data_IF_735786963421
#
_entry.id   IF_735786963421
#
_cell.length_a   1.000
_cell.length_b   1.000
_cell.length_c   1.000
_cell.angle_alpha   90.00
_cell.angle_beta   90.00
_cell.angle_gamma   90.00
#
_symmetry.space_group_name_H-M   'P 1'
#
loop_
_entity.id
_entity.type
_entity.pdbx_description
1 polymer ?
#
# COMPACT_ATOMS: atom_id res chain seq x y z
N UNK A 1 2.91 17.25 -7.29
CA UNK A 1 2.74 16.45 -8.30
C UNK A 1 1.99 17.20 -9.65
N UNK A 2 1.88 16.95 -10.33
CA UNK A 2 1.12 18.06 -11.28
C UNK A 2 -0.60 17.90 -11.41
N UNK A 3 -1.26 18.65 -11.37
CA UNK A 3 -2.72 18.78 -10.79
C UNK A 3 -3.28 18.44 -11.52
N UNK A 4 -3.69 16.62 -11.47
CA UNK A 4 -4.85 15.32 -12.29
C UNK A 4 -5.82 15.28 -12.20
N UNK A 5 -6.69 16.71 -12.18
CA UNK A 5 -7.68 17.08 -11.79
C UNK A 5 -8.52 15.84 -12.76
N UNK A 6 -10.19 16.38 -12.51
CA UNK A 6 -10.80 15.24 -13.14
C UNK A 6 -11.28 16.25 -14.61
N UNK A 7 -11.47 17.18 -14.69
CA UNK A 7 -11.19 18.22 -15.65
C UNK A 7 -9.47 18.42 -16.54
N UNK A 8 -8.46 17.99 -16.28
CA UNK A 8 -6.64 18.25 -16.53
C UNK A 8 -6.19 16.92 -16.96
N UNK A 9 -6.86 16.09 -16.19
CA UNK A 9 -6.01 15.11 -16.51
C UNK A 9 -6.08 13.88 -18.03
N UNK A 10 -4.63 14.18 -18.08
CA UNK A 10 -4.34 13.44 -19.34
C UNK A 10 -4.45 11.68 -19.60
N UNK A 11 -4.65 10.87 -20.49
CA UNK A 11 -3.89 9.72 -20.69
C UNK A 11 -2.45 9.76 -20.47
N UNK A 12 -1.46 10.22 -20.19
CA UNK A 12 -0.35 10.13 -20.34
C UNK A 12 0.18 10.34 -18.83
N UNK A 13 -0.40 10.98 -17.98
CA UNK A 13 -1.02 11.29 -16.62
C UNK A 13 -1.36 10.35 -16.08
N UNK A 14 -2.28 9.86 -16.51
CA UNK A 14 -3.17 8.41 -15.78
C UNK A 14 -2.44 6.95 -15.96
N UNK A 15 -1.26 6.48 -17.31
CA UNK A 15 -0.81 5.48 -17.64
C UNK A 15 0.31 5.58 -16.69
N UNK A 16 1.56 6.92 -16.97
CA UNK A 16 2.73 6.79 -15.85
C UNK A 16 2.23 6.50 -14.90
N UNK A 17 1.24 7.00 -14.27
CA UNK A 17 1.19 7.12 -12.51
C UNK A 17 1.24 5.23 -12.18
N UNK A 18 0.10 4.98 -13.12
CA UNK A 18 -0.23 3.66 -13.52
C UNK A 18 0.67 2.48 -13.03
N UNK A 19 1.84 2.95 -14.15
CA UNK A 19 3.08 2.05 -14.61
C UNK A 19 3.81 2.04 -13.16
N UNK A 20 3.94 3.53 -12.47
CA UNK A 20 4.77 3.39 -11.58
C UNK A 20 4.15 2.95 -10.39
N UNK A 21 2.91 3.29 -10.15
CA UNK A 21 2.49 3.05 -8.42
C UNK A 21 1.85 1.21 -8.52
N UNK A 22 1.68 0.37 -9.54
CA UNK A 22 0.68 -0.41 -9.89
C UNK A 22 1.61 -1.35 -10.38
N UNK A 23 2.39 -1.20 -11.43
CA UNK A 23 3.14 -2.50 -12.86
C UNK A 23 4.01 -2.50 -11.85
N UNK A 24 4.71 -1.22 -11.35
CA UNK A 24 5.99 -0.95 -10.50
C UNK A 24 5.84 -2.36 -9.88
N UNK A 25 5.18 -1.94 -8.43
CA UNK A 25 5.26 -3.04 -7.39
C UNK A 25 5.09 -4.51 -7.41
N UNK A 26 4.11 -4.61 -8.76
CA UNK A 26 3.21 -6.32 -9.38
C UNK A 26 4.76 -6.57 -9.84
N UNK A 27 6.09 -5.82 -10.58
CA UNK A 27 6.95 -6.92 -11.07
C UNK A 27 8.10 -6.80 -10.11
N UNK A 28 8.16 -5.80 -9.28
CA UNK A 28 8.57 -6.18 -8.18
C UNK A 28 8.41 -7.54 -7.21
N UNK A 29 7.21 -8.07 -6.79
CA UNK A 29 7.03 -8.87 -6.16
C UNK A 29 7.21 -10.25 -7.36
N UNK A 30 6.77 -10.27 -8.35
CA UNK A 30 7.19 -11.48 -9.40
C UNK A 30 9.03 -11.67 -9.29
N UNK A 31 9.53 -10.72 -9.09
CA UNK A 31 11.13 -10.85 -9.28
C UNK A 31 11.48 -11.29 -7.97
N UNK A 32 11.02 -11.15 -6.93
CA UNK A 32 11.22 -11.22 -5.57
C UNK A 32 10.70 -12.65 -4.95
N UNK A 33 9.15 -13.55 -5.73
CA UNK A 33 8.47 -14.40 -5.28
C UNK A 33 9.44 -15.44 -4.73
N UNK A 34 10.51 -15.54 -5.96
CA UNK A 34 11.18 -16.82 -5.31
C UNK A 34 11.58 -17.00 -3.94
N UNK A 35 12.35 -16.04 -3.51
CA UNK A 35 13.12 -15.35 -2.51
C UNK A 35 11.59 -15.37 -1.45
N UNK A 36 11.05 -14.81 -1.27
CA UNK A 36 9.87 -14.76 -0.48
C UNK A 36 9.17 -16.31 -0.60
N UNK A 37 9.02 -17.37 -1.08
CA UNK A 37 8.71 -18.65 -1.13
C UNK A 37 9.53 -19.03 -0.05
N UNK A 38 10.93 -18.83 -0.63
CA UNK A 38 12.09 -20.08 0.44
C UNK A 38 11.98 -19.44 1.49
N UNK A 39 11.99 -17.90 1.74
CA UNK A 39 11.93 -17.37 3.45
C UNK A 39 10.72 -17.58 4.20
N UNK A 40 9.44 -18.26 3.71
CA UNK A 40 8.58 -19.00 4.17
C UNK A 40 8.36 -20.56 4.40
N UNK A 41 8.88 -20.95 3.92
CA UNK A 41 9.38 -22.74 3.72
C UNK A 41 10.45 -22.53 4.80
N UNK A 42 11.73 -21.86 4.83
CA UNK A 42 12.43 -21.79 5.70
C UNK A 42 12.60 -21.37 7.52
N UNK A 43 11.02 -20.71 7.37
CA UNK A 43 10.41 -20.40 8.75
C UNK A 43 9.91 -21.42 10.07
N UNK A 44 10.10 -21.46 10.45
CA UNK A 44 9.06 -22.29 11.92
C UNK A 44 8.01 -21.95 12.01
N UNK A 45 7.68 -20.59 11.97
CA UNK A 45 6.33 -20.39 12.00
C UNK A 45 5.24 -20.37 10.91
N UNK A 46 4.35 -21.04 11.63
CA UNK A 46 3.03 -21.66 11.19
C UNK A 46 2.13 -20.47 10.33
N UNK A 47 1.61 -18.87 11.30
CA UNK A 47 0.77 -18.27 10.93
C UNK A 47 1.66 -17.09 10.14
N UNK A 48 0.94 -16.52 9.07
CA UNK A 48 1.09 -15.47 8.37
C UNK A 48 1.42 -14.04 9.15
N UNK A 49 2.90 -13.57 9.39
CA UNK A 49 3.58 -12.49 9.53
C UNK A 49 4.56 -11.76 8.94
N UNK A 50 4.76 -10.96 9.19
CA UNK A 50 6.17 -10.21 8.68
C UNK A 50 7.33 -10.70 8.82
N UNK A 51 7.54 -11.23 9.92
CA UNK A 51 8.55 -12.06 10.16
C UNK A 51 9.16 -13.23 9.93
N UNK A 52 7.97 -13.95 8.69
CA UNK A 52 8.03 -14.63 7.87
C UNK A 52 8.23 -14.71 6.78
N UNK A 53 7.26 -13.79 6.07
CA UNK A 53 7.86 -13.49 4.40
C UNK A 53 6.23 -12.69 4.46
N UNK A 54 6.69 -11.16 4.04
CA UNK A 54 5.64 -10.40 3.59
C UNK A 54 6.10 -9.71 2.77
N UNK A 55 4.73 -9.19 1.37
CA UNK A 55 4.61 -8.28 0.72
C UNK A 55 3.63 -7.11 1.49
N UNK A 56 4.30 -5.82 1.55
CA UNK A 56 3.62 -4.63 2.24
C UNK A 56 3.66 -3.41 1.03
N UNK A 57 3.07 -3.17 0.76
CA UNK A 57 2.36 -1.93 -0.23
C UNK A 57 2.24 -0.55 0.08
N UNK A 58 2.78 0.37 0.07
CA UNK A 58 2.58 1.65 0.30
C UNK A 58 1.61 1.69 -0.08
N UNK A 59 0.40 2.37 0.32
CA UNK A 59 -0.71 3.16 -0.17
C UNK A 59 -1.54 4.20 0.71
N UNK A 60 -2.49 5.00 0.35
CA UNK A 60 -3.25 6.32 1.06
C UNK A 60 -4.35 5.58 0.98
N UNK A 61 -4.99 7.36 2.28
CA UNK A 61 -6.29 6.65 2.20
C UNK A 61 -7.02 7.39 0.96
N UNK A 62 -6.37 7.93 0.52
CA UNK A 62 -7.20 8.35 -1.29
C UNK A 62 -7.52 7.45 -1.68
N UNK A 63 -7.46 6.20 -1.98
CA UNK A 63 -7.47 4.93 -2.43
C UNK A 63 -8.78 4.25 -2.01
N UNK A 64 -9.12 5.08 -0.66
CA UNK A 64 -10.91 4.25 -0.05
C UNK A 64 -11.78 4.73 -1.09
N UNK A 65 -12.60 3.82 -1.49
CA UNK A 65 -14.17 3.97 -2.40
C UNK A 65 -15.09 4.61 -1.56
N UNK A 66 -14.67 3.77 -0.31
CA UNK A 66 -16.35 3.64 0.99
C UNK A 66 -15.90 5.06 1.73
N UNK A 67 -14.50 5.58 1.89
CA UNK A 67 -14.66 6.70 2.24
C UNK A 67 -13.51 7.61 1.52
N UNK A 68 -13.79 8.41 0.33
CA UNK A 68 -12.90 8.56 0.05
C UNK A 68 -12.41 9.86 1.08
N UNK A 69 -11.53 10.99 0.87
CA UNK A 69 -10.86 12.49 1.10
C UNK A 69 -11.87 12.68 -0.13
N UNK A 70 -12.15 14.01 0.63
CA UNK A 70 -12.60 15.37 -0.28
C UNK A 70 -11.94 15.65 -1.54
N UNK A 71 -12.44 16.31 -2.45
CA UNK A 71 -12.01 16.30 -4.25
C UNK A 71 -11.31 17.47 -3.90
N UNK A 72 -11.71 18.42 -3.12
CA UNK A 72 -11.35 20.05 -3.29
C UNK A 72 -10.06 20.16 -2.52
N UNK A 73 -9.73 19.04 -1.51
CA UNK A 73 -8.39 19.21 -0.91
C UNK A 73 -7.25 18.25 -1.59
N UNK A 74 -8.21 17.01 -2.15
CA UNK A 74 -7.04 16.65 -2.74
C UNK A 74 -7.21 15.94 -3.76
N UNK A 75 -7.07 17.05 -4.52
CA UNK A 75 -7.49 16.27 -6.62
C UNK A 75 -6.50 15.89 -7.25
N UNK A 76 -6.37 14.74 -6.82
CA UNK A 76 -4.97 13.62 -7.52
C UNK A 76 -5.50 12.60 -8.10
N UNK A 77 -6.42 12.30 -8.82
CA UNK A 77 -7.19 11.33 -9.70
C UNK A 77 -6.22 10.61 -9.97
N UNK A 78 -5.60 10.84 -10.90
CA UNK A 78 -4.43 9.51 -11.30
C UNK A 78 -4.29 8.86 -10.24
N UNK A 79 -3.34 9.34 -9.34
CA UNK A 79 -2.78 9.22 -7.82
C UNK A 79 -3.88 8.49 -7.32
N UNK A 80 -5.12 8.65 -6.98
CA UNK A 80 -6.28 8.11 -6.37
C UNK A 80 -6.03 6.66 -7.12
N UNK A 81 -7.01 6.51 -8.43
CA UNK A 81 -7.62 5.67 -8.73
C UNK A 81 -5.90 4.30 -8.98
N UNK A 82 -4.61 4.83 -9.00
CA UNK A 82 -3.65 4.00 -8.83
C UNK A 82 -3.50 3.39 -7.22
N UNK A 83 -4.06 3.89 -6.46
CA UNK A 83 -3.94 3.69 -5.54
C UNK A 83 -5.06 2.52 -4.91
N UNK A 84 -5.95 2.92 -5.48
CA UNK A 84 -7.42 1.47 -5.06
C UNK A 84 -6.64 0.43 -6.52
N UNK A 85 -5.97 0.98 -7.67
CA UNK A 85 -5.62 -0.40 -8.20
C UNK A 85 -4.70 -1.16 -7.41
N UNK A 86 -3.58 -0.55 -6.59
CA UNK A 86 -2.33 -0.90 -6.13
C UNK A 86 -3.25 -1.99 -5.11
N UNK A 87 -4.42 -1.41 -4.79
CA UNK A 87 -5.03 -1.91 -3.37
C UNK A 87 -6.00 -3.60 -3.86
N UNK A 88 -6.54 -3.38 -4.96
CA UNK A 88 -6.88 -4.57 -5.42
C UNK A 88 -5.59 -5.67 -5.76
N UNK A 89 -4.66 -5.36 -6.19
CA UNK A 89 -3.48 -5.87 -6.51
C UNK A 89 -2.58 -6.43 -5.12
N UNK A 90 -2.92 -5.94 -4.09
CA UNK A 90 -2.57 -6.50 -2.79
C UNK A 90 -3.33 -7.95 -2.38
N UNK A 91 -4.70 -7.45 -2.97
CA UNK A 91 -5.95 -8.32 -2.40
C UNK A 91 -6.20 -9.65 -3.17
N UNK A 92 -5.52 -9.38 -4.30
CA UNK A 92 -5.45 -10.35 -5.29
C UNK A 92 -3.87 -11.64 -4.85
N UNK A 93 -2.80 -10.66 -4.57
CA UNK A 93 -1.70 -11.19 -3.63
C UNK A 93 -1.59 -12.04 -2.56
N UNK A 94 -2.91 -11.14 -1.78
CA UNK A 94 -2.91 -12.06 -1.00
C UNK A 94 -3.86 -13.41 -0.43
N UNK A 95 -4.61 -13.63 -1.56
CA UNK A 95 -5.32 -14.21 -1.74
C UNK A 95 -4.35 -15.37 -2.72
N UNK A 96 -3.66 -15.03 -3.68
CA UNK A 96 -2.85 -16.11 -4.68
C UNK A 96 -1.26 -16.76 -3.91
N UNK A 97 -0.70 -16.08 -3.01
CA UNK A 97 0.02 -16.50 -2.27
C UNK A 97 -0.21 -16.51 -0.64
N UNK A 98 -1.54 -16.83 -0.09
CA UNK A 98 -1.73 -17.19 0.91
C UNK A 98 -0.93 -18.98 1.32
N UNK A 99 -0.91 -20.16 0.07
CA UNK A 99 -0.60 -21.12 0.43
C UNK A 99 0.65 -20.92 0.40
N UNK A 100 1.38 -20.39 -0.39
CA UNK A 100 2.98 -19.97 0.20
C UNK A 100 3.33 -19.77 1.44
N UNK A 101 2.16 -18.88 2.54
CA UNK A 101 2.76 -18.86 3.67
C UNK A 101 3.03 -17.24 3.39
N UNK A 102 3.24 -16.34 2.40
CA UNK A 102 3.26 -15.14 2.26
C UNK A 102 2.22 -13.98 2.47
N UNK A 103 2.47 -13.23 3.46
CA UNK A 103 1.62 -12.44 4.19
C UNK A 103 1.26 -11.08 3.28
N UNK A 104 -0.08 -10.40 2.19
CA UNK A 104 0.08 -9.36 1.98
C UNK A 104 -1.00 -8.69 2.46
N UNK A 105 0.06 -6.90 2.52
CA UNK A 105 -1.25 -6.14 3.17
C UNK A 105 -0.44 -4.58 2.39
N UNK A 106 -1.59 -3.46 2.86
CA UNK A 106 -1.21 -2.54 2.05
C UNK A 106 -1.44 -1.07 3.52
N UNK A 107 -0.36 -0.41 3.63
CA UNK A 107 -0.26 0.20 4.83
C UNK A 107 -0.18 1.86 4.20
N UNK A 108 -1.59 2.92 4.62
CA UNK A 108 -1.84 3.95 4.45
C UNK A 108 -0.47 4.45 5.62
N UNK A 109 0.69 5.59 5.25
CA UNK A 109 1.33 5.86 6.33
C UNK A 109 1.00 7.68 6.44
N UNK A 110 -0.08 7.73 7.10
CA UNK A 110 -0.71 9.02 6.86
C UNK A 110 -0.62 9.84 6.34
N UNK A 111 -0.19 11.33 6.59
CA UNK A 111 -0.04 12.84 5.10
C UNK A 111 1.36 12.92 5.80
N UNK A 112 2.23 13.00 5.24
CA UNK A 112 3.87 13.07 5.63
C UNK A 112 4.55 13.52 5.00
N UNK A 113 5.31 14.66 5.97
CA UNK A 113 6.28 15.33 5.38
C UNK A 113 7.32 15.15 4.80
N UNK A 114 7.14 14.96 3.36
CA UNK A 114 8.04 15.03 2.61
C UNK A 114 7.75 15.55 1.34
N UNK A 115 8.70 15.34 0.23
CA UNK A 115 8.77 16.43 -1.28
C UNK A 115 6.93 16.13 -1.57
N UNK A 116 6.73 14.71 -1.71
CA UNK A 116 4.78 14.63 -1.68
C UNK A 116 4.30 15.40 -1.20
N UNK A 117 4.00 15.16 0.56
CA UNK A 117 3.31 15.45 1.42
C UNK A 117 3.15 17.04 1.60
N UNK A 118 4.30 17.33 1.12
CA UNK A 118 4.96 18.84 1.35
C UNK A 118 4.72 19.17 2.78
N UNK A 119 5.15 20.19 3.21
CA UNK A 119 5.27 21.26 4.66
C UNK A 119 3.89 20.85 5.52
N UNK A 120 3.03 21.32 4.64
CA UNK A 120 1.94 21.23 5.10
C UNK A 120 1.35 19.99 6.01
N UNK A 121 1.92 18.38 5.44
CA UNK A 121 1.79 17.66 6.49
C UNK A 121 1.74 17.13 8.18
N UNK A 122 0.79 16.73 8.40
CA UNK A 122 0.82 16.56 9.81
C UNK A 122 1.53 15.67 10.84
N UNK A 123 2.28 15.17 9.81
CA UNK A 123 3.07 14.14 10.60
C UNK A 123 4.72 14.00 9.92
N UNK A 124 5.73 13.99 11.08
CA UNK A 124 6.81 13.72 10.19
C UNK A 124 7.32 12.15 9.99
N UNK A 125 8.40 12.07 8.96
CA UNK A 125 8.75 11.19 8.45
C UNK A 125 8.55 10.15 9.91
N UNK A 126 9.40 10.42 11.03
CA UNK A 126 9.91 9.45 11.85
C UNK A 126 8.26 9.08 12.66
N UNK A 127 7.69 9.79 12.98
CA UNK A 127 6.84 9.09 13.55
C UNK A 127 5.98 8.35 12.56
N UNK A 128 5.82 9.01 11.30
CA UNK A 128 4.94 7.24 10.55
C UNK A 128 5.67 6.31 10.74
N UNK A 129 6.99 6.55 10.26
CA UNK A 129 8.04 4.91 9.71
C UNK A 129 7.93 4.10 11.51
N UNK A 130 8.09 4.93 12.49
CA UNK A 130 7.77 4.22 14.19
C UNK A 130 6.43 3.56 14.57
N UNK A 131 5.08 4.17 13.34
CA UNK A 131 4.00 3.72 13.79
C UNK A 131 3.44 2.57 12.55
N UNK A 132 4.28 2.44 11.36
CA UNK A 132 4.45 1.54 10.66
C UNK A 132 5.04 0.46 11.04
N UNK A 133 6.51 0.53 11.34
CA UNK A 133 7.05 -0.61 11.98
C UNK A 133 6.23 -1.59 13.08
N UNK A 134 5.78 -0.95 14.41
CA UNK A 134 4.64 -0.89 15.08
C UNK A 134 3.47 -2.08 14.77
N UNK A 135 2.82 -1.22 13.43
CA UNK A 135 1.92 -2.12 13.19
C UNK A 135 2.22 -3.12 12.31
N UNK A 136 3.62 -3.22 11.13
CA UNK A 136 4.06 -4.66 10.89
C UNK A 136 4.71 -5.67 12.44
N UNK A 137 4.79 -5.17 13.29
CA UNK A 137 5.62 -6.63 14.57
C UNK A 137 4.09 -7.21 14.59
N UNK A 138 2.88 -6.67 14.40
CA UNK A 138 1.68 -6.93 14.87
C UNK A 138 0.70 -7.56 14.04
N UNK A 139 1.23 -7.30 12.63
CA UNK A 139 0.12 -7.72 11.49
C UNK A 139 0.37 -9.79 11.33
N UNK A 140 -1.32 -10.04 11.29
CA UNK A 140 -1.10 -11.65 11.17
C UNK A 140 -2.37 -12.12 10.10
N UNK A 141 -2.67 -12.43 9.80
CA UNK A 141 -3.97 -13.50 8.51
C UNK A 141 -5.13 -12.71 8.81
N UNK A 142 -5.45 -12.16 9.92
CA UNK A 142 -6.36 -10.78 10.14
C UNK A 142 -6.14 -9.77 9.21
N UNK A 143 -5.27 -9.20 8.85
CA UNK A 143 -4.72 -8.26 7.82
C UNK A 143 -4.70 -8.54 6.35
N UNK A 144 -4.31 -9.58 6.91
CA UNK A 144 -3.59 -10.53 4.83
C UNK A 144 -4.80 -10.06 4.07
N UNK A 145 -4.82 -8.65 3.24
CA UNK A 145 -4.94 -8.64 1.80
C UNK A 145 -6.44 -7.41 2.12
N UNK A 146 -5.62 -6.44 3.52
CA UNK A 146 -6.78 -5.23 3.73
C UNK A 146 -6.14 -4.10 3.43
N UNK A 147 -6.44 -3.09 3.84
CA UNK A 147 -5.76 -1.91 3.91
C UNK A 147 -5.37 -1.27 5.69
N UNK A 148 -4.14 -0.97 6.44
CA UNK A 148 -4.24 -0.84 7.51
C UNK A 148 -3.77 0.84 7.44
N UNK A 149 -3.62 2.06 8.32
CA UNK A 149 -2.67 2.93 8.65
C UNK A 149 -1.52 2.85 9.58
N UNK A 150 -1.03 3.58 9.72
CA UNK A 150 -0.02 3.80 10.39
C UNK A 150 -0.17 3.51 11.51
N UNK A 151 -1.32 3.32 12.10
CA UNK A 151 -1.91 3.55 13.46
C UNK A 151 -2.26 1.63 13.61
N UNK A 152 -2.39 1.02 12.41
CA UNK A 152 -3.14 0.01 12.50
C UNK A 152 -4.80 -0.22 12.43
N UNK A 153 -5.51 0.92 12.32
CA UNK A 153 -6.54 1.16 12.02
C UNK A 153 -7.09 1.17 10.20
N UNK A 154 -8.22 -0.20 10.29
CA UNK A 154 -8.58 -0.10 8.94
C UNK A 154 -8.84 0.86 7.98
N UNK A 155 -8.29 0.83 6.67
CA UNK A 155 -8.88 1.84 5.73
C UNK A 155 -10.00 1.46 4.99
N UNK A 156 -11.47 1.80 4.75
CA UNK A 156 -11.77 1.26 4.26
C UNK A 156 -11.80 0.99 2.92
N UNK A 157 -12.12 0.18 2.15
CA UNK A 157 -11.53 0.09 0.52
C UNK A 157 -13.02 0.80 -0.50
#
# INVERSE_FOLDING_TARGET
MPASTLESATQEDMLSVYNINVVGPMLVTQAFLPLLKKAAQGSKQKSLSCSKAAIINISTIGSSIGNPPNMATFPVISYRCSKTALNMLTRCQSLGYKDDGILCTAIHPGWVKTELGTDKADLTVDQSVRGILKVLSHLSEKQNGIVVDWEGRTVPW
#
